data_IF_735946736223
#
_entry.id   IF_735946736223
#
_cell.length_a   1.000
_cell.length_b   1.000
_cell.length_c   1.000
_cell.angle_alpha   90.00
_cell.angle_beta   90.00
_cell.angle_gamma   90.00
#
_symmetry.space_group_name_H-M   'P 1'
#
loop_
_entity.id
_entity.type
_entity.pdbx_description
1 polymer ?
#
# COMPACT_ATOMS: atom_id res chain seq x y z
N UNK A 1 -29.15 -12.71 -0.70
CA UNK A 1 -28.74 -11.17 -1.00
C UNK A 1 -28.06 -10.56 -1.02
N UNK A 2 -26.86 -10.21 -1.30
CA UNK A 2 -25.41 -9.66 -1.12
C UNK A 2 -26.48 -8.52 -1.16
N UNK A 3 -25.97 -7.05 -0.36
CA UNK A 3 -26.07 -5.74 -0.51
C UNK A 3 -24.22 -5.16 -0.81
N UNK A 4 -24.45 -4.72 -1.85
CA UNK A 4 -23.23 -4.53 -2.12
C UNK A 4 -22.84 -2.38 -1.15
N UNK A 5 -22.39 -3.02 -0.24
CA UNK A 5 -21.84 -1.67 0.53
C UNK A 5 -20.68 -1.07 -0.07
N UNK A 6 -21.36 -0.09 -0.98
CA UNK A 6 -20.41 1.52 -1.06
C UNK A 6 -19.76 1.98 -0.16
N UNK A 7 -18.13 1.71 0.08
CA UNK A 7 -17.72 2.73 1.49
C UNK A 7 -17.59 3.98 0.85
N UNK A 8 -18.06 5.25 1.73
CA UNK A 8 -17.40 6.16 1.48
C UNK A 8 -16.37 6.44 1.49
N UNK A 9 -15.98 6.63 0.14
CA UNK A 9 -14.35 7.62 -0.11
C UNK A 9 -14.25 8.64 0.49
N UNK A 10 -13.18 7.85 1.36
CA UNK A 10 -12.65 9.47 2.12
C UNK A 10 -10.95 10.41 1.52
N UNK A 11 -11.27 10.79 0.72
CA UNK A 11 -9.84 11.56 0.23
C UNK A 11 -9.79 12.77 1.33
N UNK A 12 -8.69 12.53 2.37
CA UNK A 12 -7.97 13.26 2.86
C UNK A 12 -7.07 14.26 2.23
N UNK A 13 -7.96 15.46 1.76
CA UNK A 13 -6.80 16.71 1.09
C UNK A 13 -5.27 16.83 1.85
N UNK A 14 -5.09 16.10 2.96
CA UNK A 14 -3.71 16.33 3.47
C UNK A 14 -3.19 15.41 3.91
N UNK A 15 -3.60 14.24 3.29
CA UNK A 15 -2.49 13.00 3.04
C UNK A 15 -1.29 13.03 2.48
N UNK A 16 -0.18 13.29 2.61
CA UNK A 16 1.12 13.62 2.29
C UNK A 16 2.02 12.58 1.05
N UNK A 17 1.20 11.43 1.28
CA UNK A 17 1.47 10.49 0.21
C UNK A 17 0.02 10.33 -0.69
N UNK A 18 -0.80 11.08 -1.19
CA UNK A 18 -2.08 11.24 -1.76
C UNK A 18 -2.74 10.03 -1.81
N UNK A 19 -2.99 9.02 -0.64
CA UNK A 19 -3.55 8.05 -0.27
C UNK A 19 -4.85 7.95 0.37
N UNK A 20 -5.75 7.28 -0.87
CA UNK A 20 -6.46 6.86 -0.47
C UNK A 20 -7.31 6.30 0.20
N UNK A 21 -8.37 6.53 1.60
CA UNK A 21 -8.88 6.15 2.32
C UNK A 21 -10.08 6.14 2.61
N UNK A 22 -10.89 4.65 3.26
CA UNK A 22 -12.16 4.40 2.86
C UNK A 22 -12.45 3.72 4.15
N UNK A 23 -13.72 4.52 4.38
CA UNK A 23 -14.35 3.86 6.05
C UNK A 23 -14.52 2.23 5.34
N UNK A 24 -14.14 1.65 6.83
CA UNK A 24 -14.58 0.39 6.97
C UNK A 24 -15.28 -0.03 8.10
N UNK A 25 -16.65 -0.36 7.97
CA UNK A 25 -17.66 -0.70 9.04
C UNK A 25 -17.89 -2.03 9.15
N UNK A 26 -19.03 -2.22 10.05
CA UNK A 26 -19.56 -3.72 9.57
C UNK A 26 -20.84 -3.37 10.88
N UNK A 27 -21.93 -4.05 10.90
CA UNK A 27 -23.12 -3.89 11.30
C UNK A 27 -23.05 -3.94 12.73
N UNK A 28 -21.81 -4.88 13.33
CA UNK A 28 -21.47 -5.41 15.18
C UNK A 28 -20.44 -4.20 15.60
N UNK A 29 -20.12 -3.34 14.54
CA UNK A 29 -19.48 -2.54 15.14
C UNK A 29 -20.04 -0.54 15.27
N UNK A 30 -19.27 0.02 16.17
CA UNK A 30 -19.63 1.36 16.99
C UNK A 30 -18.41 1.97 16.52
N UNK A 31 -18.72 3.03 16.01
CA UNK A 31 -17.83 4.04 15.75
C UNK A 31 -18.00 5.11 17.12
N UNK A 32 -16.46 5.54 17.58
CA UNK A 32 -16.16 6.78 18.53
C UNK A 32 -15.39 7.71 17.37
N UNK A 33 -15.38 8.68 18.14
CA UNK A 33 -14.78 9.78 17.49
C UNK A 33 -14.03 10.98 19.27
N UNK A 34 -12.81 11.56 18.75
CA UNK A 34 -12.76 12.76 19.96
C UNK A 34 -12.22 13.97 19.29
N UNK A 35 -12.48 15.37 19.98
CA UNK A 35 -12.04 16.29 19.31
C UNK A 35 -10.79 16.54 19.73
N UNK A 36 -10.37 15.68 20.61
CA UNK A 36 -8.61 16.10 21.01
C UNK A 36 -7.59 16.00 19.96
N UNK A 37 -6.69 16.20 20.13
CA UNK A 37 -5.66 16.53 18.61
C UNK A 37 -4.60 14.83 19.38
N UNK A 38 -5.00 13.66 18.53
CA UNK A 38 -3.73 12.40 18.33
C UNK A 38 -2.55 13.14 17.74
N UNK A 39 -1.52 12.84 18.80
CA UNK A 39 -0.05 13.14 18.29
C UNK A 39 0.57 11.89 17.09
N UNK A 40 0.40 12.30 15.93
CA UNK A 40 0.99 11.16 14.91
C UNK A 40 2.37 11.69 14.48
N UNK A 41 3.62 11.43 15.27
CA UNK A 41 5.24 11.02 15.00
C UNK A 41 5.35 9.65 14.41
N UNK A 42 4.65 9.19 14.04
CA UNK A 42 5.08 7.70 13.18
C UNK A 42 5.85 8.36 12.01
N UNK A 43 6.28 7.37 11.20
CA UNK A 43 6.57 7.90 9.47
C UNK A 43 5.63 7.44 8.82
N UNK A 44 4.84 6.56 9.11
CA UNK A 44 3.54 6.45 8.14
C UNK A 44 2.86 7.47 7.66
N UNK A 45 2.84 8.61 8.52
CA UNK A 45 1.50 9.27 8.31
C UNK A 45 0.14 9.55 7.99
N UNK A 46 -0.53 8.24 8.88
CA UNK A 46 -1.71 7.96 8.56
C UNK A 46 -2.77 9.46 8.41
N UNK A 47 -3.91 9.87 8.04
CA UNK A 47 -4.22 11.17 8.08
C UNK A 47 -4.47 11.37 9.76
N UNK A 48 -4.31 12.37 10.12
CA UNK A 48 -4.86 13.09 11.31
C UNK A 48 -6.34 12.86 11.71
N UNK A 49 -7.19 13.09 10.46
CA UNK A 49 -8.75 12.77 10.87
C UNK A 49 -9.00 11.80 10.82
N UNK A 50 -8.42 10.57 10.40
CA UNK A 50 -8.44 9.10 11.06
C UNK A 50 -8.08 8.64 11.99
N UNK A 51 -7.11 9.26 12.78
CA UNK A 51 -6.83 9.00 13.81
C UNK A 51 -7.89 9.29 14.89
N UNK A 52 -8.70 10.21 14.88
CA UNK A 52 -9.87 10.84 15.93
C UNK A 52 -10.85 10.40 15.85
N UNK A 53 -10.93 8.95 15.09
CA UNK A 53 -11.92 7.72 14.91
C UNK A 53 -11.14 6.78 15.57
N UNK A 54 -12.23 6.08 15.73
CA UNK A 54 -12.04 4.61 16.39
C UNK A 54 -13.12 3.88 15.42
N UNK A 55 -13.35 2.06 15.27
CA UNK A 55 -14.01 1.11 15.56
C UNK A 55 -13.93 0.75 16.83
N UNK A 56 -14.93 0.50 17.45
CA UNK A 56 -15.11 -0.56 18.42
C UNK A 56 -15.82 -1.51 18.46
N UNK A 57 -16.04 -2.80 18.60
CA UNK A 57 -17.19 -3.80 18.95
C UNK A 57 -18.33 -3.20 19.56
N UNK A 58 -19.07 -3.62 18.68
CA UNK A 58 -20.78 -3.46 20.03
C UNK A 58 -21.27 -4.05 21.17
N UNK A 59 -20.59 -5.71 20.82
CA UNK A 59 -20.59 -6.23 21.80
C UNK A 59 -19.15 -5.90 22.35
N UNK A 60 -18.95 -5.79 23.71
CA UNK A 60 -17.54 -5.36 24.69
C UNK A 60 -16.86 -6.96 24.88
N UNK A 61 -17.42 -8.37 24.22
CA UNK A 61 -16.41 -9.07 24.41
C UNK A 61 -16.22 -10.30 22.87
N UNK A 62 -16.91 -9.23 22.07
CA UNK A 62 -17.03 -9.88 20.51
C UNK A 62 -15.34 -9.17 19.78
N UNK A 63 -14.95 -10.07 18.51
CA UNK A 63 -13.62 -9.25 18.59
C UNK A 63 -14.42 -8.24 17.09
N UNK A 64 -12.87 -7.65 17.32
CA UNK A 64 -12.92 -6.94 15.89
C UNK A 64 -12.78 -7.32 14.67
N UNK A 65 -12.97 -8.11 13.57
CA UNK A 65 -12.74 -8.82 13.13
C UNK A 65 -12.82 -7.86 11.25
N UNK A 66 -11.67 -8.07 10.55
CA UNK A 66 -11.86 -7.70 9.32
C UNK A 66 -11.19 -8.75 8.25
N UNK A 67 -12.43 -9.03 7.32
CA UNK A 67 -11.86 -9.75 6.49
C UNK A 67 -12.10 -9.30 5.32
N UNK A 68 -11.34 -9.93 4.03
CA UNK A 68 -11.68 -9.81 2.52
C UNK A 68 -11.16 -10.90 1.78
N UNK A 69 -11.80 -11.39 0.83
CA UNK A 69 -11.18 -12.36 0.03
C UNK A 69 -9.91 -11.99 -0.75
N UNK A 70 -9.28 -13.23 -1.01
CA UNK A 70 -7.93 -13.24 -1.73
C UNK A 70 -8.12 -13.93 -3.09
N UNK A 71 -7.88 -13.22 -4.06
CA UNK A 71 -8.44 -13.88 -5.88
C UNK A 71 -7.31 -14.87 -5.82
N UNK A 72 -5.95 -14.80 -5.54
CA UNK A 72 -5.35 -15.78 -5.45
C UNK A 72 -4.53 -16.13 -4.45
N UNK A 73 -4.54 -17.50 -3.82
CA UNK A 73 -4.10 -18.04 -2.49
C UNK A 73 -2.83 -17.62 -2.21
N UNK A 74 -1.91 -17.63 -3.30
CA UNK A 74 -0.50 -17.52 -3.03
C UNK A 74 0.08 -15.63 -2.75
N UNK A 75 -1.08 -15.13 -2.98
CA UNK A 75 -0.92 -13.91 -2.68
C UNK A 75 -0.35 -13.44 -1.25
N UNK A 76 0.51 -12.71 -0.90
CA UNK A 76 1.28 -12.52 0.31
C UNK A 76 0.74 -11.25 0.20
N UNK A 77 0.08 -10.90 1.80
CA UNK A 77 0.47 -9.53 2.49
C UNK A 77 1.11 -8.93 3.43
N UNK A 78 1.47 -7.95 3.86
CA UNK A 78 1.78 -6.95 4.69
C UNK A 78 0.82 -6.41 5.37
N UNK A 79 0.31 -5.86 6.24
CA UNK A 79 -0.61 -5.28 7.72
C UNK A 79 0.27 -3.92 7.99
N UNK A 80 -0.46 -2.85 8.04
CA UNK A 80 -0.38 -2.02 8.82
C UNK A 80 -1.32 -1.57 9.63
N UNK A 81 -1.51 -1.93 11.31
CA UNK A 81 -2.56 -1.49 11.84
C UNK A 81 -2.43 0.08 13.10
N UNK A 82 -2.80 0.87 13.05
CA UNK A 82 -2.87 2.13 13.58
C UNK A 82 -3.81 2.34 14.60
N UNK A 83 -3.20 2.61 15.51
CA UNK A 83 -4.14 2.74 17.45
C UNK A 83 -3.64 3.67 18.43
N UNK A 84 -4.50 4.24 18.58
CA UNK A 84 -4.57 5.21 19.72
C UNK A 84 -5.69 5.33 20.82
N UNK A 85 -5.50 5.22 22.01
CA UNK A 85 -6.66 5.37 23.13
C UNK A 85 -7.24 6.98 22.52
N UNK A 86 -8.65 7.14 22.45
CA UNK A 86 -9.00 8.47 22.00
C UNK A 86 -10.02 8.45 22.95
N UNK A 87 -10.31 7.91 24.02
CA UNK A 87 -11.50 7.78 24.99
C UNK A 87 -10.74 8.38 26.54
N UNK A 88 -10.94 8.96 27.42
CA UNK A 88 -10.87 9.53 28.29
C UNK A 88 -11.26 8.02 29.35
N UNK A 89 -10.60 7.27 29.50
CA UNK A 89 -10.52 5.84 30.44
C UNK A 89 -11.05 6.27 32.25
N UNK A 90 -11.83 5.81 32.31
CA UNK A 90 -11.69 5.81 33.91
C UNK A 90 -10.26 5.07 35.08
N UNK A 91 -10.60 5.34 35.87
CA UNK A 91 -9.02 4.55 36.59
C UNK A 91 -9.28 2.83 36.59
N UNK A 92 -10.24 2.14 36.62
CA UNK A 92 -9.90 0.90 36.54
C UNK A 92 -10.61 0.53 35.23
N UNK A 93 -10.86 1.26 34.26
CA UNK A 93 -10.97 0.62 32.80
C UNK A 93 -9.68 0.36 32.23
N UNK A 94 -9.31 -0.73 31.74
CA UNK A 94 -8.29 -1.01 30.87
C UNK A 94 -8.79 -1.50 29.15
N UNK A 95 -7.46 -1.30 28.67
CA UNK A 95 -7.89 -1.56 26.99
C UNK A 95 -6.69 -2.16 26.70
N UNK A 96 -6.43 -3.84 26.20
CA UNK A 96 -5.70 -4.84 26.25
C UNK A 96 -6.21 -5.48 25.10
N UNK A 97 -5.80 -5.93 23.97
CA UNK A 97 -6.26 -6.76 23.23
C UNK A 97 -5.16 -7.13 22.23
N UNK A 98 -5.22 -8.75 22.05
CA UNK A 98 -4.21 -9.28 20.97
C UNK A 98 -4.99 -9.29 19.80
N UNK A 99 -4.12 -9.85 18.81
CA UNK A 99 -4.10 -9.38 17.10
C UNK A 99 -3.44 -10.87 16.48
N UNK A 100 -4.49 -11.53 15.47
CA UNK A 100 -4.32 -12.19 14.77
C UNK A 100 -4.48 -12.10 13.46
N UNK A 101 -3.76 -13.08 12.82
CA UNK A 101 -4.14 -12.73 11.25
C UNK A 101 -4.48 -14.77 11.12
N UNK A 102 -5.33 -14.42 10.82
CA UNK A 102 -6.13 -15.75 10.68
C UNK A 102 -6.18 -16.76 11.49
N UNK A 103 -6.10 -16.34 12.66
CA UNK A 103 -6.07 -17.09 14.07
C UNK A 103 -4.93 -17.33 14.64
N UNK A 104 -3.76 -16.92 13.93
CA UNK A 104 -2.45 -16.85 14.34
C UNK A 104 -1.97 -15.43 15.08
N UNK A 105 -1.61 -15.50 15.94
CA UNK A 105 -1.04 -14.24 17.27
C UNK A 105 -0.09 -13.88 16.00
N UNK A 106 -0.10 -12.35 15.84
CA UNK A 106 1.24 -11.60 15.11
C UNK A 106 1.89 -10.85 15.94
N UNK A 107 1.23 -10.40 16.86
CA UNK A 107 2.17 -9.39 18.01
C UNK A 107 1.84 -9.52 19.47
N UNK A 108 2.85 -9.15 20.55
CA UNK A 108 2.42 -9.07 21.76
C UNK A 108 1.04 -8.27 21.88
N UNK A 109 0.18 -8.49 22.82
CA UNK A 109 -0.65 -7.69 23.45
C UNK A 109 -0.84 -6.14 23.10
N UNK A 110 -1.85 -5.59 22.78
CA UNK A 110 -1.58 -3.92 22.53
C UNK A 110 -1.97 -3.16 23.86
N UNK A 111 -1.77 -2.27 24.50
CA UNK A 111 -1.96 -1.35 25.39
C UNK A 111 -1.91 -0.02 24.16
N UNK A 112 -2.89 0.52 23.80
CA UNK A 112 -2.82 1.69 22.87
C UNK A 112 -2.36 3.33 23.69
N UNK A 113 -1.33 3.51 23.07
CA UNK A 113 -1.07 4.86 24.20
C UNK A 113 -1.95 6.00 23.87
N UNK A 114 -2.40 6.75 25.23
CA UNK A 114 -3.56 7.97 24.65
C UNK A 114 -3.01 9.10 24.15
N UNK A 115 -4.23 9.43 23.16
CA UNK A 115 -3.90 10.23 22.18
C UNK A 115 -2.84 10.30 21.66
N UNK A 116 -2.00 9.57 21.16
CA UNK A 116 -0.77 9.32 20.45
C UNK A 116 -0.50 7.95 19.66
N UNK A 117 -0.28 8.30 18.37
CA UNK A 117 -0.20 6.86 17.18
C UNK A 117 0.60 5.86 18.07
N UNK A 118 0.34 4.94 17.80
CA UNK A 118 1.38 3.45 17.71
C UNK A 118 0.78 2.31 16.55
N UNK A 119 1.54 2.25 15.90
CA UNK A 119 1.70 1.41 14.51
C UNK A 119 2.07 0.10 14.54
N UNK A 120 1.45 -1.03 14.79
CA UNK A 120 2.30 -2.42 14.88
C UNK A 120 1.50 -2.91 12.67
N UNK A 121 3.29 -3.34 12.56
CA UNK A 121 3.20 -3.70 11.09
C UNK A 121 3.50 -5.42 11.26
N UNK A 122 3.54 -5.86 9.88
CA UNK A 122 4.17 -7.34 9.49
C UNK A 122 6.00 -6.80 9.39
N UNK A 123 6.43 -7.65 10.26
CA UNK A 123 7.75 -7.82 9.64
C UNK A 123 8.09 -8.66 8.35
N UNK A 124 7.24 -9.54 7.98
CA UNK A 124 7.14 -10.42 6.72
C UNK A 124 6.20 -10.48 6.11
N UNK A 125 5.82 -11.18 5.31
CA UNK A 125 4.45 -10.89 4.48
C UNK A 125 4.01 -12.18 5.02
N UNK A 126 2.23 -12.59 4.90
CA UNK A 126 1.56 -13.75 5.64
C UNK A 126 0.33 -14.03 4.17
N UNK A 127 0.42 -14.91 3.76
CA UNK A 127 -0.47 -15.86 2.74
C UNK A 127 -1.80 -15.74 4.10
N UNK A 128 -3.15 -15.87 3.12
CA UNK A 128 -4.18 -15.95 3.27
C UNK A 128 -4.53 -17.58 2.99
N UNK A 129 -4.60 -18.87 3.62
CA UNK A 129 -4.74 -20.02 3.60
C UNK A 129 -6.55 -20.15 3.17
N UNK A 130 -6.89 -20.96 2.21
CA UNK A 130 -8.21 -20.89 1.67
C UNK A 130 -8.99 -19.97 0.97
N UNK A 131 -8.13 -19.02 0.71
CA UNK A 131 -8.38 -17.26 0.09
C UNK A 131 -9.18 -16.18 0.60
N UNK A 132 -8.81 -16.76 2.33
CA UNK A 132 -10.25 -15.66 2.63
C UNK A 132 -8.78 -15.05 4.06
N UNK A 133 -8.64 -13.92 4.10
CA UNK A 133 -7.95 -13.10 4.92
C UNK A 133 -8.48 -12.95 6.08
N UNK A 134 -8.37 -12.75 7.48
CA UNK A 134 -9.02 -12.33 8.52
C UNK A 134 -8.13 -11.16 9.51
N UNK A 135 -8.15 -10.14 9.74
CA UNK A 135 -7.16 -9.54 10.97
C UNK A 135 -8.29 -9.52 11.95
N UNK A 136 -8.04 -10.61 12.99
CA UNK A 136 -9.16 -9.98 14.36
C UNK A 136 -8.43 -9.38 15.52
N UNK A 137 -8.55 -8.47 15.96
CA UNK A 137 -8.66 -7.77 17.47
C UNK A 137 -9.42 -8.50 18.60
N UNK A 138 -8.12 -9.14 19.57
CA UNK A 138 -9.77 -9.98 20.41
C UNK A 138 -9.24 -8.97 21.87
N UNK A 139 -10.13 -8.90 22.58
CA UNK A 139 -10.04 -8.63 23.76
C UNK A 139 -9.18 -9.58 24.65
N UNK A 140 -8.71 -9.23 25.57
CA UNK A 140 -7.61 -9.78 26.51
C UNK A 140 -8.07 -10.07 27.67
N UNK A 141 -8.00 -11.31 28.98
CA UNK A 141 -8.82 -11.23 30.29
C UNK A 141 -8.54 -9.78 31.66
N UNK A 142 -7.49 -9.06 31.13
CA UNK A 142 -6.95 -8.12 31.62
C UNK A 142 -7.87 -6.95 31.13
N UNK A 143 -8.46 -6.23 30.04
CA UNK A 143 -9.20 -5.42 29.42
C UNK A 143 -10.49 -5.65 30.11
N UNK A 144 -11.12 -4.05 30.38
CA UNK A 144 -12.05 -3.78 30.67
C UNK A 144 -13.36 -3.52 29.66
N UNK A 145 -12.52 -3.04 28.55
CA UNK A 145 -12.79 -2.28 27.18
C UNK A 145 -12.57 -3.08 26.11
N UNK A 146 -13.84 -3.36 25.38
CA UNK A 146 -13.43 -4.37 23.62
C UNK A 146 -12.51 -3.61 22.96
N UNK A 147 -11.75 -4.36 21.62
CA UNK A 147 -10.59 -3.65 21.08
C UNK A 147 -11.12 -2.16 20.39
N UNK A 148 -10.10 -1.43 20.01
CA UNK A 148 -10.18 -0.34 19.24
C UNK A 148 -9.50 -0.37 18.04
N UNK A 149 -10.08 -0.05 16.64
CA UNK A 149 -9.04 0.29 15.68
C UNK A 149 -9.47 1.86 15.34
N UNK A 150 -8.28 2.52 14.42
CA UNK A 150 -8.49 3.46 14.27
C UNK A 150 -8.26 3.88 12.72
N UNK A 151 -7.17 2.63 12.01
CA UNK A 151 -7.19 2.66 10.91
C UNK A 151 -6.30 1.80 10.29
N UNK A 152 -6.24 1.02 9.50
CA UNK A 152 -5.35 -0.02 8.67
C UNK A 152 -5.02 0.10 7.31
N UNK A 153 -4.08 -0.62 6.97
CA UNK A 153 -3.52 -0.80 5.64
C UNK A 153 -2.84 -1.80 5.49
N UNK A 154 -3.76 -2.59 4.22
CA UNK A 154 -3.53 -4.00 3.84
C UNK A 154 -2.52 -3.99 2.30
N UNK A 155 -1.20 -4.33 2.08
CA UNK A 155 -0.74 -3.90 1.13
C UNK A 155 -0.32 -5.47 0.59
N UNK A 156 -0.86 -6.05 -1.02
CA UNK A 156 -0.34 -7.66 -1.56
C UNK A 156 1.06 -7.32 -1.90
N UNK A 157 1.66 -8.44 -1.64
CA UNK A 157 2.76 -8.32 -2.32
C UNK A 157 2.93 -8.30 -3.71
N UNK A 158 3.41 -7.28 -4.72
CA UNK A 158 3.33 -7.86 -6.03
C UNK A 158 5.32 -8.28 -6.39
N UNK A 159 4.98 -9.44 -6.78
CA UNK A 159 6.53 -10.24 -7.16
C UNK A 159 6.90 -9.64 -8.27
N UNK A 160 8.00 -8.90 -8.52
CA UNK A 160 8.34 -8.40 -10.02
C UNK A 160 9.69 -9.51 -10.68
N UNK A 161 9.01 -10.78 -10.77
CA UNK A 161 9.86 -11.66 -11.86
C UNK A 161 10.86 -11.71 -12.63
N UNK A 162 11.01 -9.59 -13.13
CA UNK A 162 11.64 -9.44 -14.01
C UNK A 162 12.72 -8.68 -13.39
N UNK A 163 13.82 -8.61 -14.29
CA UNK A 163 14.85 -7.40 -13.56
C UNK A 163 14.74 -6.15 -14.24
N UNK A 164 14.53 -5.04 -13.57
CA UNK A 164 14.76 -4.10 -14.02
C UNK A 164 15.07 -3.85 -15.26
N UNK A 165 15.29 -2.46 -16.02
CA UNK A 165 15.84 -2.48 -17.21
C UNK A 165 17.64 -2.04 -17.17
N UNK A 166 18.64 -2.32 -17.58
CA UNK A 166 19.46 -1.76 -17.45
C UNK A 166 19.51 0.02 -17.19
N UNK A 167 20.10 0.52 -16.35
CA UNK A 167 20.41 1.77 -15.75
C UNK A 167 20.98 2.65 -16.58
N UNK A 168 21.90 2.27 -17.53
CA UNK A 168 22.44 3.33 -18.38
C UNK A 168 21.38 3.37 -19.32
N UNK A 169 20.61 2.29 -19.72
CA UNK A 169 19.93 2.36 -20.79
C UNK A 169 18.34 3.16 -20.36
N UNK A 170 18.43 2.97 -19.24
CA UNK A 170 17.16 4.33 -18.46
C UNK A 170 17.38 5.36 -18.04
N UNK A 171 18.70 5.80 -17.98
CA UNK A 171 19.04 7.14 -18.68
C UNK A 171 18.98 7.93 -19.62
N UNK A 172 20.01 7.07 -20.41
CA UNK A 172 20.15 7.77 -22.17
C UNK A 172 18.55 7.33 -22.31
N UNK A 173 17.56 6.80 -22.31
CA UNK A 173 16.24 7.14 -22.83
C UNK A 173 15.34 8.23 -22.35
N UNK A 174 15.75 8.56 -21.13
CA UNK A 174 14.92 9.63 -20.14
C UNK A 174 15.50 11.22 -20.35
N UNK A 175 17.26 10.78 -21.02
CA UNK A 175 17.88 11.96 -21.52
C UNK A 175 17.35 12.14 -23.06
N UNK A 176 16.86 11.05 -23.38
CA UNK A 176 16.44 11.28 -24.92
C UNK A 176 14.52 11.74 -25.20
N UNK A 177 14.08 11.82 -24.05
CA UNK A 177 12.86 11.80 -23.58
C UNK A 177 12.96 13.30 -23.43
N UNK A 178 13.62 13.52 -22.41
CA UNK A 178 13.91 15.00 -22.32
C UNK A 178 14.39 15.95 -22.82
N UNK A 179 15.39 15.68 -23.80
CA UNK A 179 15.79 16.31 -25.10
C UNK A 179 14.99 16.93 -26.48
N UNK A 180 13.97 15.58 -26.21
CA UNK A 180 12.69 15.55 -27.45
C UNK A 180 11.55 16.00 -26.88
N UNK A 181 11.35 16.49 -25.35
CA UNK A 181 10.22 17.01 -24.56
C UNK A 181 9.18 15.85 -25.33
N UNK A 182 9.10 14.80 -25.12
CA UNK A 182 8.61 13.41 -25.68
C UNK A 182 7.44 13.32 -24.56
N UNK A 183 6.35 14.24 -25.48
CA UNK A 183 5.24 13.50 -23.98
C UNK A 183 4.18 12.89 -24.62
N UNK A 184 4.94 11.10 -24.11
CA UNK A 184 4.01 9.92 -24.64
C UNK A 184 3.54 9.30 -23.63
N UNK A 185 2.00 8.72 -23.11
CA UNK A 185 1.75 8.84 -21.80
C UNK A 185 2.25 7.06 -21.56
N UNK A 186 2.88 6.61 -22.57
CA UNK A 186 3.37 4.90 -22.15
C UNK A 186 4.24 5.24 -21.95
N UNK A 187 5.31 6.29 -21.78
CA UNK A 187 6.99 6.68 -21.39
C UNK A 187 6.72 6.82 -19.88
N UNK A 188 6.51 6.34 -18.90
CA UNK A 188 6.26 5.87 -17.39
C UNK A 188 6.79 4.86 -16.62
N UNK A 189 7.71 4.63 -15.48
CA UNK A 189 8.22 3.93 -14.65
C UNK A 189 9.44 3.47 -15.46
N UNK A 190 9.51 1.88 -15.61
CA UNK A 190 10.78 1.17 -16.10
C UNK A 190 10.46 0.83 -17.88
N UNK A 191 11.31 1.62 -18.72
CA UNK A 191 11.09 1.51 -20.09
C UNK A 191 10.82 0.16 -20.69
N UNK A 192 11.20 -0.82 -20.12
CA UNK A 192 10.96 -2.17 -20.83
C UNK A 192 10.35 -3.22 -19.97
N UNK A 193 9.97 -3.08 -18.42
CA UNK A 193 9.64 -4.30 -17.67
C UNK A 193 8.63 -3.24 -16.82
N UNK A 194 7.23 -3.78 -16.77
CA UNK A 194 6.67 -5.48 -16.98
C UNK A 194 6.84 -5.10 -18.82
N UNK A 195 6.76 -6.10 -19.26
CA UNK A 195 6.70 -6.43 -21.09
C UNK A 195 5.18 -5.74 -21.42
N UNK A 196 4.17 -6.19 -20.14
CA UNK A 196 2.76 -5.59 -20.72
C UNK A 196 3.00 -3.75 -20.63
N UNK A 197 3.57 -3.00 -20.15
CA UNK A 197 3.42 -1.95 -19.64
C UNK A 197 4.56 -1.23 -20.20
N UNK A 198 5.92 -1.71 -21.24
CA UNK A 198 6.86 -1.62 -21.66
C UNK A 198 6.65 -0.32 -22.22
N UNK A 199 7.02 0.56 -22.61
CA UNK A 199 7.11 2.15 -23.56
C UNK A 199 7.36 2.33 -24.50
N UNK A 200 6.31 2.63 -25.59
CA UNK A 200 5.47 2.74 -26.58
C UNK A 200 6.19 3.04 -27.63
N UNK A 201 6.84 2.43 -28.39
CA UNK A 201 8.15 2.74 -29.65
C UNK A 201 9.81 1.73 -29.13
N UNK A 202 9.65 1.48 -27.96
CA UNK A 202 10.88 0.45 -27.09
C UNK A 202 10.63 -1.14 -27.85
N UNK A 203 12.03 -1.81 -27.57
CA UNK A 203 11.59 -2.89 -28.00
C UNK A 203 13.17 -3.36 -27.41
N UNK A 204 13.06 -4.30 -26.58
CA UNK A 204 14.20 -4.85 -25.18
C UNK A 204 14.16 -6.25 -25.40
N UNK A 205 15.86 -6.38 -25.47
CA UNK A 205 16.10 -8.08 -24.95
C UNK A 205 15.33 -8.94 -24.12
N UNK A 206 15.54 -10.15 -24.78
CA UNK A 206 14.70 -11.48 -24.00
C UNK A 206 15.35 -10.97 -22.20
N UNK A 207 14.05 -11.22 -21.64
CA UNK A 207 14.30 -10.78 -20.24
C UNK A 207 14.58 -12.09 -19.26
N UNK A 208 15.29 -12.54 -19.33
CA UNK A 208 15.40 -13.70 -17.96
C UNK A 208 15.28 -13.50 -16.23
N UNK A 209 14.78 -13.95 -15.85
CA UNK A 209 14.96 -13.37 -14.42
C UNK A 209 16.85 -13.00 -13.86
N UNK A 210 17.72 -13.46 -14.96
CA UNK A 210 19.49 -12.92 -14.48
C UNK A 210 19.94 -12.35 -15.00
N UNK A 211 19.07 -11.38 -16.09
CA UNK A 211 19.36 -10.45 -17.62
C UNK A 211 18.98 -9.14 -17.42
N UNK A 212 19.41 -8.21 -16.72
CA UNK A 212 18.98 -6.49 -17.09
C UNK A 212 18.39 -6.61 -18.44
N UNK A 213 17.13 -6.26 -18.90
CA UNK A 213 16.54 -6.03 -20.11
C UNK A 213 17.70 -5.01 -20.66
N UNK A 214 17.98 -4.82 -22.00
CA UNK A 214 18.46 -3.78 -22.67
C UNK A 214 17.50 -3.55 -24.14
N UNK A 215 17.76 -1.89 -24.74
CA UNK A 215 16.97 -1.33 -25.45
C UNK A 215 17.41 -2.00 -26.94
N UNK A 216 17.29 -2.58 -27.60
CA UNK A 216 17.49 -2.86 -28.90
C UNK A 216 16.86 -2.34 -29.83
N UNK A 217 15.45 -1.78 -29.65
CA UNK A 217 14.76 -0.65 -30.71
C UNK A 217 14.33 0.57 -30.28
N UNK A 218 14.34 1.64 -30.76
CA UNK A 218 13.58 3.01 -30.31
C UNK A 218 12.99 3.47 -31.43
N UNK A 219 12.06 3.66 -31.65
CA UNK A 219 11.05 4.30 -32.48
C UNK A 219 10.78 5.36 -32.34
N UNK A 220 11.12 6.68 -32.94
CA UNK A 220 11.23 7.80 -32.30
C UNK A 220 9.55 8.64 -33.51
N UNK A 221 9.33 7.48 -34.54
CA UNK A 221 8.89 7.99 -35.63
C UNK A 221 7.27 8.67 -35.23
N UNK A 222 6.91 10.39 -36.08
CA UNK A 222 5.70 10.72 -35.36
C UNK A 222 6.11 11.37 -33.95
N UNK A 223 6.78 11.41 -33.37
CA UNK A 223 7.22 12.48 -32.17
C UNK A 223 7.94 13.90 -32.75
N UNK A 224 7.58 14.05 -34.15
CA UNK A 224 7.67 15.62 -34.53
C UNK A 224 8.94 16.53 -34.06
N UNK A 225 10.49 15.40 -34.18
CA UNK A 225 11.50 15.57 -33.68
C UNK A 225 12.16 16.77 -35.00
N UNK A 226 12.96 17.82 -34.48
CA UNK A 226 13.16 18.90 -35.54
C UNK A 226 14.74 19.10 -34.96
N UNK A 227 16.06 19.85 -35.74
CA UNK A 227 17.27 20.00 -35.19
C UNK A 227 17.81 17.92 -34.97
N UNK A 228 18.96 18.47 -33.91
CA UNK A 228 19.97 17.76 -34.44
C UNK A 228 19.91 16.30 -33.21
N UNK A 229 20.35 14.99 -34.12
CA UNK A 229 20.60 13.77 -32.84
C UNK A 229 21.29 13.84 -31.61
N UNK A 230 20.39 13.80 -30.70
CA UNK A 230 20.86 13.60 -28.79
C UNK A 230 21.70 12.79 -29.07
N UNK A 231 23.39 13.27 -28.39
CA UNK A 231 24.02 12.36 -28.16
C UNK A 231 23.48 11.46 -27.58
N UNK A 232 22.45 11.39 -26.17
CA UNK A 232 22.10 10.11 -25.44
C UNK A 232 21.87 9.12 -26.13
N UNK A 233 21.13 9.03 -27.36
CA UNK A 233 21.64 7.93 -28.47
C UNK A 233 22.62 6.81 -28.50
N UNK A 234 23.89 7.44 -28.40
CA UNK A 234 24.72 6.81 -28.10
C UNK A 234 24.99 6.01 -27.14
N UNK A 235 24.52 5.89 -25.75
CA UNK A 235 24.75 5.27 -24.73
C UNK A 235 23.11 3.91 -24.62
N UNK A 236 22.45 3.86 -25.72
CA UNK A 236 21.75 2.71 -26.06
C UNK A 236 22.96 1.93 -26.91
N UNK A 237 23.89 1.63 -26.01
CA UNK A 237 24.94 0.59 -26.52
C UNK A 237 24.60 -0.74 -27.20
N UNK A 238 23.44 -1.15 -27.39
CA UNK A 238 22.58 -2.62 -27.87
C UNK A 238 21.64 -2.28 -28.85
N UNK A 239 21.44 -1.14 -29.24
CA UNK A 239 20.48 -0.38 -30.16
C UNK A 239 20.51 -0.77 -31.47
N UNK A 240 20.09 -1.29 -32.21
CA UNK A 240 19.89 -2.28 -33.52
C UNK A 240 18.91 -1.12 -34.20
N UNK A 241 17.67 -0.59 -33.78
CA UNK A 241 16.62 0.11 -34.71
C UNK A 241 17.08 1.37 -34.03
N UNK A 242 16.40 2.08 -34.65
CA UNK A 242 16.57 3.70 -34.49
C UNK A 242 15.24 4.15 -35.95
#
# INVERSE_FOLDING_TARGET
MSGDYFPSLLVYRNDVYDRVWTTFSRNEWTHISTTLEVSNSNKYFPPKEALKTAAISTNSTAPLTMEWSSSNVNNQYYLYGHFAEIQELQTNDTREFNMFWNGQVIADPLIPPKFTIYTIFSQSPSTCEGGKCSFQLRRTNRSTLPPLLNAFEVYTVIQFPQIETNENDVVAVQNIKTTYEISRNSWQGDPCVPRQFMWEGLNCSDTDMSTRPRITSLNLSSSGLTGTMAAAIQNLTQLETL
#
